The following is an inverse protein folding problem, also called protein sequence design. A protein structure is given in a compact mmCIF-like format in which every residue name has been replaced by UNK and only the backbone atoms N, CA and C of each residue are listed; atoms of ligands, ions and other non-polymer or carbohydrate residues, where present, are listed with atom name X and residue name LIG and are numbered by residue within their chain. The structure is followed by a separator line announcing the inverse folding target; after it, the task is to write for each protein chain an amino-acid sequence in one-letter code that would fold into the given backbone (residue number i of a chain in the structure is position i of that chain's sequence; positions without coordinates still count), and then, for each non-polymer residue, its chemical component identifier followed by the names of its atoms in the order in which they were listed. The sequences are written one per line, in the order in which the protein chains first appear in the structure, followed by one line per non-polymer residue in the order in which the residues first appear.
data_IF_742327313227
#
_entry.id   IF_742327313227
#
_cell.length_a   1.000
_cell.length_b   1.000
_cell.length_c   1.000
_cell.angle_alpha   90.00
_cell.angle_beta   90.00
_cell.angle_gamma   90.00
#
_symmetry.space_group_name_H-M   'P 1'
#
loop_
_entity.id
_entity.type
_entity.pdbx_description
1 polymer ?
#
# COMPACT_ATOMS: atom_id res chain seq x y z
N UNK A 1 -32.64 -7.79 -40.34
CA UNK A 1 -33.24 -8.07 -39.04
C UNK A 1 -31.58 -8.58 -38.16
N UNK A 2 -31.37 -7.91 -37.64
CA UNK A 2 -30.27 -7.75 -36.60
C UNK A 2 -30.18 -8.57 -35.71
N UNK A 3 -29.85 -9.47 -35.62
CA UNK A 3 -30.35 -10.59 -34.31
C UNK A 3 -29.04 -10.28 -32.96
N UNK A 4 -30.07 -9.09 -32.56
CA UNK A 4 -28.71 -8.76 -30.78
C UNK A 4 -28.24 -10.15 -30.25
N UNK A 5 -27.20 -9.96 -29.79
CA UNK A 5 -26.51 -11.69 -29.77
C UNK A 5 -26.96 -11.15 -28.17
N UNK A 6 -27.20 -12.61 -28.03
CA UNK A 6 -27.54 -13.05 -26.55
C UNK A 6 -26.61 -12.40 -25.49
N UNK A 7 -27.18 -12.13 -24.15
CA UNK A 7 -26.63 -11.20 -22.77
C UNK A 7 -25.94 -12.39 -22.35
N UNK A 8 -26.20 -13.51 -22.53
CA UNK A 8 -24.82 -14.07 -21.38
C UNK A 8 -23.47 -14.07 -22.87
N UNK A 9 -23.56 -14.08 -24.14
CA UNK A 9 -22.53 -14.09 -24.73
C UNK A 9 -21.73 -12.81 -24.64
N UNK A 10 -22.36 -11.76 -24.54
CA UNK A 10 -21.80 -10.33 -24.64
C UNK A 10 -21.47 -10.18 -23.09
N UNK A 11 -21.65 -10.91 -21.89
CA UNK A 11 -21.36 -10.76 -20.35
C UNK A 11 -19.74 -11.59 -20.70
N UNK A 12 -19.75 -12.91 -21.57
CA UNK A 12 -18.33 -13.63 -21.57
C UNK A 12 -17.32 -12.89 -22.33
N UNK A 13 -17.63 -12.14 -23.40
CA UNK A 13 -16.75 -11.19 -24.15
C UNK A 13 -16.32 -10.30 -23.29
N UNK A 14 -17.15 -10.06 -22.58
CA UNK A 14 -16.59 -8.34 -21.50
C UNK A 14 -15.63 -8.99 -20.11
N UNK A 15 -15.67 -10.39 -19.78
CA UNK A 15 -14.97 -10.86 -19.20
C UNK A 15 -13.77 -11.08 -19.44
N UNK A 16 -13.57 -11.58 -20.82
CA UNK A 16 -12.37 -11.70 -21.50
C UNK A 16 -11.32 -10.84 -21.17
N UNK A 17 -11.54 -9.37 -21.54
CA UNK A 17 -10.17 -8.27 -21.15
C UNK A 17 -10.06 -8.31 -19.65
N UNK A 18 -10.88 -8.33 -18.86
CA UNK A 18 -11.22 -8.60 -17.36
C UNK A 18 -10.02 -9.65 -16.32
N UNK A 19 -10.35 -10.66 -17.05
CA UNK A 19 -9.59 -11.72 -17.09
C UNK A 19 -7.61 -11.66 -17.65
N UNK A 20 -8.01 -11.37 -18.70
CA UNK A 20 -6.56 -10.69 -19.58
C UNK A 20 -5.61 -9.67 -18.79
N UNK A 21 -6.59 -9.11 -18.14
CA UNK A 21 -5.86 -7.72 -17.11
C UNK A 21 -5.60 -8.05 -15.99
N UNK A 22 -6.22 -9.18 -15.25
CA UNK A 22 -5.39 -9.99 -13.95
C UNK A 22 -4.90 -10.74 -14.39
N UNK A 23 -4.17 -11.63 -15.65
CA UNK A 23 -3.24 -11.99 -15.79
C UNK A 23 -2.24 -11.22 -15.91
N UNK A 24 -2.16 -10.19 -16.88
CA UNK A 24 -1.26 -8.85 -17.14
C UNK A 24 -0.51 -8.54 -15.48
N UNK A 25 -1.58 -8.48 -14.25
CA UNK A 25 -1.37 -7.88 -13.87
C UNK A 25 -0.06 -8.78 -12.70
N UNK A 26 -0.97 -10.20 -12.70
CA UNK A 26 0.16 -10.88 -11.93
C UNK A 26 1.28 -11.04 -12.41
N UNK A 27 1.42 -11.39 -13.55
CA UNK A 27 2.76 -11.28 -14.36
C UNK A 27 3.74 -10.54 -14.18
N UNK A 28 2.98 -9.00 -14.23
CA UNK A 28 3.75 -7.72 -14.02
C UNK A 28 4.55 -7.91 -12.64
N UNK A 29 3.87 -8.21 -11.79
CA UNK A 29 4.23 -8.67 -9.95
C UNK A 29 5.20 -9.32 -10.28
N UNK A 30 4.82 -10.72 -10.34
CA UNK A 30 6.06 -11.66 -10.58
C UNK A 30 7.61 -11.44 -11.27
N UNK A 31 7.22 -10.98 -12.27
CA UNK A 31 8.84 -10.39 -12.73
C UNK A 31 8.95 -9.01 -12.16
N UNK A 32 8.86 -8.37 -11.68
CA UNK A 32 9.40 -7.39 -10.63
C UNK A 32 10.00 -7.56 -9.41
N UNK A 33 9.07 -8.70 -8.71
CA UNK A 33 9.31 -9.73 -7.59
C UNK A 33 10.91 -10.91 -7.97
N UNK A 34 11.01 -11.28 -8.89
CA UNK A 34 11.88 -11.94 -9.68
C UNK A 34 13.34 -11.07 -9.57
N UNK A 35 12.80 -9.88 -10.32
CA UNK A 35 14.14 -8.88 -10.73
C UNK A 35 14.81 -8.70 -9.42
N UNK A 36 13.64 -8.27 -8.42
CA UNK A 36 14.21 -8.03 -7.33
C UNK A 36 15.09 -9.13 -6.06
N UNK A 37 14.68 -10.18 -6.18
CA UNK A 37 15.26 -11.38 -5.50
C UNK A 37 16.73 -11.48 -6.27
N UNK A 38 16.38 -11.38 -7.82
CA UNK A 38 17.82 -11.70 -8.68
C UNK A 38 18.74 -11.06 -7.94
N UNK A 39 18.37 -9.54 -7.71
CA UNK A 39 19.61 -8.12 -7.45
C UNK A 39 20.22 -8.51 -5.97
N UNK A 40 19.20 -9.01 -4.76
CA UNK A 40 19.28 -9.54 -3.85
C UNK A 40 20.54 -10.86 -3.72
N UNK A 41 20.12 -11.55 -4.23
CA UNK A 41 20.87 -13.05 -4.80
C UNK A 41 22.41 -11.97 -5.11
N UNK A 42 22.62 -11.68 -5.69
CA UNK A 42 23.86 -11.16 -6.60
C UNK A 42 24.65 -10.02 -5.53
N UNK A 43 23.55 -9.13 -4.43
CA UNK A 43 24.32 -8.27 -3.57
C UNK A 43 24.59 -9.06 -2.48
N UNK A 44 24.06 -10.35 -2.22
CA UNK A 44 24.46 -11.14 -1.28
C UNK A 44 25.82 -12.40 -1.48
N UNK A 45 25.86 -12.40 -3.04
CA UNK A 45 26.89 -13.15 -3.35
C UNK A 45 28.22 -12.18 -3.21
N UNK A 46 27.85 -11.07 -4.08
CA UNK A 46 28.82 -9.91 -3.59
C UNK A 46 29.15 -9.89 -2.28
N UNK A 47 28.26 -9.46 -1.32
CA UNK A 47 28.82 -9.35 0.01
C UNK A 47 30.00 -10.79 0.79
N UNK A 48 29.73 -11.78 0.29
CA UNK A 48 30.43 -13.18 0.95
C UNK A 48 32.11 -13.21 0.27
N UNK A 49 32.14 -12.36 -0.89
CA UNK A 49 33.26 -12.34 -1.44
C UNK A 49 33.93 -10.98 -1.33
N UNK A 50 33.22 -10.03 -0.51
CA UNK A 50 33.54 -8.43 -0.73
C UNK A 50 34.61 -8.73 0.41
N UNK A 51 36.12 -8.07 0.35
CA UNK A 51 36.86 -7.78 1.42
C UNK A 51 36.12 -6.59 2.32
N UNK A 52 35.87 -6.52 3.88
CA UNK A 52 35.07 -5.75 4.48
C UNK A 52 36.01 -4.37 4.95
N UNK A 53 37.60 -4.70 4.52
CA UNK A 53 37.99 -3.71 4.99
C UNK A 53 37.61 -2.36 3.27
N UNK A 54 37.14 -2.72 2.78
CA UNK A 54 36.62 -2.12 1.39
C UNK A 54 35.18 -1.52 1.25
N UNK A 55 34.26 -1.90 2.56
CA UNK A 55 33.12 -1.14 2.78
C UNK A 55 33.31 -0.65 4.26
N UNK A 56 33.71 0.76 4.43
CA UNK A 56 33.81 1.65 5.27
C UNK A 56 32.56 1.77 5.76
N UNK A 57 31.51 2.01 4.86
CA UNK A 57 30.25 2.55 5.19
C UNK A 57 28.90 2.24 5.68
N UNK A 58 29.56 0.61 5.33
CA UNK A 58 28.06 -0.42 5.42
C UNK A 58 27.10 -0.12 4.22
N UNK A 59 28.10 0.27 3.01
CA UNK A 59 27.10 0.57 1.81
C UNK A 59 26.46 -0.58 1.34
N UNK A 60 27.19 -1.40 1.46
CA UNK A 60 26.57 -2.89 0.43
C UNK A 60 25.49 -3.27 1.34
N UNK A 61 25.51 -3.43 2.78
CA UNK A 61 24.42 -3.69 3.89
C UNK A 61 23.08 -2.59 4.00
N UNK A 62 23.55 -1.74 3.53
CA UNK A 62 22.71 -0.76 2.76
C UNK A 62 21.30 -0.86 2.22
N UNK A 63 22.32 -1.18 1.39
CA UNK A 63 21.56 -1.63 -0.47
C UNK A 63 20.63 -2.69 -0.26
N UNK A 64 21.32 -3.81 0.07
CA UNK A 64 20.71 -5.10 1.05
C UNK A 64 19.18 -4.30 1.26
N UNK A 65 19.39 -3.57 2.36
CA UNK A 65 17.94 -3.44 3.37
C UNK A 65 17.13 -2.97 2.75
N UNK A 66 17.76 -1.81 1.57
CA UNK A 66 16.48 -1.15 0.25
C UNK A 66 16.24 -1.82 -0.49
N UNK A 67 16.54 -3.09 -0.91
CA UNK A 67 15.58 -3.65 -1.98
C UNK A 67 15.15 -4.99 -1.24
N UNK A 68 15.32 -5.33 0.36
CA UNK A 68 14.55 -6.34 1.15
C UNK A 68 13.30 -5.30 1.29
N UNK A 69 13.38 -4.22 1.89
CA UNK A 69 12.03 -3.08 1.98
C UNK A 69 11.28 -3.05 1.05
N UNK A 70 12.12 -2.82 -0.44
CA UNK A 70 11.45 -2.39 -1.10
C UNK A 70 10.57 -3.71 -2.48
N UNK A 71 11.42 -5.00 -1.70
CA UNK A 71 10.59 -6.37 -2.15
C UNK A 71 9.50 -6.81 -1.37
N UNK A 72 9.56 -6.42 -0.14
CA UNK A 72 8.60 -5.94 0.84
C UNK A 72 7.41 -5.27 0.80
N UNK A 73 7.65 -3.97 0.37
CA UNK A 73 6.51 -2.71 -0.28
C UNK A 73 5.49 -3.96 -1.58
N UNK A 74 6.55 -4.92 -1.91
CA UNK A 74 5.91 -5.29 -3.14
C UNK A 74 5.21 -6.39 -2.67
N UNK A 75 5.41 -7.56 -2.16
CA UNK A 75 5.06 -8.51 -1.54
C UNK A 75 3.57 -8.46 -0.58
N UNK A 76 3.70 -7.43 -0.05
CA UNK A 76 2.61 -6.91 1.06
C UNK A 76 1.84 -5.74 0.53
N UNK A 77 0.84 -5.78 -0.43
CA UNK A 77 0.03 -4.77 -1.44
C UNK A 77 -0.50 -3.69 -0.11
N UNK A 78 -0.71 -4.59 1.07
CA UNK A 78 -1.76 -3.90 2.16
C UNK A 78 -1.01 -2.90 2.46
N UNK A 79 0.05 -2.40 2.51
CA UNK A 79 0.40 -0.95 2.85
C UNK A 79 0.01 -0.17 1.50
N UNK A 80 0.06 -0.46 0.81
CA UNK A 80 -0.48 0.73 -0.51
C UNK A 80 -1.72 0.60 -0.04
N UNK A 81 -2.54 0.07 0.06
CA UNK A 81 -3.91 -0.33 0.29
C UNK A 81 -4.65 0.24 1.37
N UNK A 82 -3.80 0.33 2.34
CA UNK A 82 -4.15 1.23 3.42
C UNK A 82 -4.27 2.43 3.53
N UNK A 83 -3.09 3.57 3.41
CA UNK A 83 -3.77 4.46 2.45
C UNK A 83 -4.88 4.42 1.33
N UNK A 84 -5.42 4.12 1.04
CA UNK A 84 -6.48 4.33 -0.13
C UNK A 84 -7.36 3.87 0.81
N UNK A 85 -7.80 2.83 0.75
CA UNK A 85 -8.94 2.42 2.06
C UNK A 85 -9.38 3.67 3.25
N UNK A 86 -8.16 4.11 3.62
CA UNK A 86 -8.29 5.09 4.46
C UNK A 86 -9.11 6.07 3.63
N UNK A 87 -9.01 6.78 3.04
CA UNK A 87 -9.14 7.38 1.65
C UNK A 87 -10.55 7.28 1.40
N UNK A 88 -10.90 5.90 0.87
CA UNK A 88 -12.14 5.62 0.40
C UNK A 88 -13.20 5.54 1.71
N UNK A 89 -12.65 5.13 2.89
CA UNK A 89 -13.58 4.80 4.11
C UNK A 89 -13.69 6.49 4.65
N UNK A 90 -13.04 7.01 4.46
CA UNK A 90 -13.25 9.02 4.81
C UNK A 90 -14.34 9.21 3.92
N UNK A 91 -14.01 8.94 2.44
CA UNK A 91 -14.85 9.58 1.90
C UNK A 91 -16.46 8.67 1.38
N UNK A 92 -16.23 7.80 1.82
CA UNK A 92 -17.73 7.14 1.97
C UNK A 92 -18.40 7.91 3.67
N UNK A 93 -17.39 7.45 4.36
CA UNK A 93 -18.26 8.67 5.86
C UNK A 93 -18.74 9.90 5.31
N UNK A 94 -17.50 10.97 4.73
CA UNK A 94 -18.07 12.09 3.88
C UNK A 94 -19.73 12.07 3.71
N UNK A 95 -19.37 11.33 2.75
CA UNK A 95 -20.51 10.96 1.69
C UNK A 95 -21.86 11.03 2.59
N UNK A 96 -21.96 9.88 3.35
CA UNK A 96 -23.17 9.42 4.12
C UNK A 96 -23.44 10.53 5.05
N UNK A 97 -22.56 10.99 5.68
CA UNK A 97 -22.69 12.66 6.40
C UNK A 97 -23.71 13.86 5.60
N UNK A 98 -23.64 14.30 3.99
CA UNK A 98 -23.86 14.53 3.46
C UNK A 98 -25.15 14.29 3.24
N UNK A 99 -25.20 13.35 2.78
CA UNK A 99 -26.40 12.23 2.39
C UNK A 99 -27.59 12.80 3.83
N UNK A 100 -27.13 12.79 4.40
CA UNK A 100 -27.76 12.43 6.18
C UNK A 100 -28.25 14.02 6.19
N UNK A 101 -27.38 15.02 6.55
CA UNK A 101 -27.81 16.39 6.43
C UNK A 101 -28.52 16.56 5.47
N UNK A 102 -28.57 16.29 3.98
CA UNK A 102 -29.74 16.84 3.40
C UNK A 102 -30.59 16.16 3.16
N UNK A 103 -31.26 14.92 4.16
CA UNK A 103 -32.45 14.25 4.20
C UNK A 103 -32.76 15.19 6.02
N UNK A 104 -32.01 15.83 6.69
CA UNK A 104 -32.54 16.71 7.51
C UNK A 104 -33.59 17.56 7.08
N UNK A 105 -32.93 18.49 6.01
CA UNK A 105 -33.67 19.73 5.48
C UNK A 105 -34.60 18.99 4.42
N UNK A 106 -34.61 17.87 4.07
CA UNK A 106 -35.65 17.49 3.49
C UNK A 106 -37.32 17.42 3.55
N UNK A 107 -38.40 18.26 2.92
CA UNK A 107 -39.64 18.25 3.58
C UNK A 107 -40.01 17.19 3.02
N UNK A 108 -39.76 15.98 3.11
CA UNK A 108 -40.32 14.52 2.22
C UNK A 108 -40.06 13.61 3.33
N UNK A 109 -41.43 12.97 3.53
CA UNK A 109 -41.99 12.63 4.92
C UNK A 109 -40.93 11.35 5.32
N UNK A 110 -41.41 11.47 6.44
CA UNK A 110 -40.56 10.32 7.85
C UNK A 110 -39.72 9.28 7.46
N UNK A 111 -39.73 8.54 6.16
CA UNK A 111 -39.28 7.26 5.29
C UNK A 111 -37.79 7.65 4.93
N UNK A 112 -37.92 8.99 4.33
CA UNK A 112 -36.40 9.39 3.81
C UNK A 112 -35.53 9.53 4.96
N UNK A 113 -35.99 10.20 5.93
CA UNK A 113 -34.61 10.54 7.00
C UNK A 113 -34.26 9.37 7.75
N UNK A 114 -35.20 7.80 7.81
CA UNK A 114 -34.96 6.80 8.69
C UNK A 114 -34.00 6.80 7.76
N UNK A 115 -34.35 6.22 6.58
CA UNK A 115 -33.13 5.37 5.30
C UNK A 115 -32.45 6.04 5.99
N UNK A 116 -31.60 7.27 5.63
CA UNK A 116 -30.40 8.49 5.59
C UNK A 116 -29.62 8.23 7.05
N UNK A 117 -30.63 8.32 7.82
CA UNK A 117 -29.92 7.88 9.70
C UNK A 117 -29.16 6.30 9.38
N UNK A 118 -29.75 5.68 8.85
CA UNK A 118 -29.23 3.90 8.69
C UNK A 118 -27.72 4.01 8.07
N UNK A 119 -28.09 5.13 6.78
CA UNK A 119 -27.04 5.06 5.99
C UNK A 119 -25.74 5.88 6.74
N UNK A 120 -26.18 6.96 7.22
CA UNK A 120 -24.89 7.67 8.24
C UNK A 120 -24.48 6.76 9.18
N UNK A 121 -25.39 5.48 10.18
CA UNK A 121 -24.61 4.87 10.79
C UNK A 121 -23.98 3.91 10.28
N UNK A 122 -24.47 3.05 9.04
CA UNK A 122 -23.63 2.16 8.30
C UNK A 122 -22.39 2.55 8.15
N UNK A 123 -22.47 3.61 7.49
CA UNK A 123 -21.17 4.52 6.46
C UNK A 123 -20.10 4.85 7.77
N UNK A 124 -20.41 5.10 9.15
CA UNK A 124 -19.81 5.56 10.35
C UNK A 124 -19.01 4.05 10.71
N UNK A 125 -20.44 2.70 11.15
CA UNK A 125 -19.42 1.41 11.69
C UNK A 125 -18.40 1.12 10.63
N UNK A 126 -18.53 0.96 9.55
CA UNK A 126 -17.63 0.80 8.34
C UNK A 126 -16.16 1.37 8.43
N UNK A 127 -16.80 2.90 8.66
CA UNK A 127 -15.35 3.72 8.70
C UNK A 127 -14.70 3.57 10.20
N UNK A 128 -15.32 3.39 11.00
CA UNK A 128 -14.69 2.35 12.35
C UNK A 128 -14.18 1.02 12.74
N UNK A 129 -14.80 0.22 11.91
CA UNK A 129 -14.21 -1.04 11.79
C UNK A 129 -12.95 -1.23 10.72
N UNK A 130 -12.63 -0.30 9.50
CA UNK A 130 -11.55 -0.32 8.71
C UNK A 130 -10.57 0.76 9.61
N UNK A 131 -10.93 1.42 10.33
CA UNK A 131 -9.88 2.21 11.02
C UNK A 131 -9.06 1.19 11.92
N UNK A 132 -10.27 0.51 13.17
CA UNK A 132 -9.79 -0.53 14.24
C UNK A 132 -8.90 -1.83 13.75
N UNK A 133 -9.64 -2.30 12.32
CA UNK A 133 -8.90 -2.87 11.82
C UNK A 133 -7.57 -3.10 11.46
N UNK A 134 -7.27 -1.96 10.71
CA UNK A 134 -5.57 -1.03 10.52
C UNK A 134 -4.90 -1.01 11.79
N UNK A 135 -5.46 -0.71 12.96
CA UNK A 135 -4.75 -0.36 13.92
C UNK A 135 -3.82 -1.80 14.69
N UNK A 136 -4.70 -2.64 14.32
CA UNK A 136 -4.27 -4.04 14.52
C UNK A 136 -3.23 -4.82 13.56
N UNK A 137 -3.27 -4.65 12.35
CA UNK A 137 -2.21 -4.80 11.45
C UNK A 137 -1.00 -4.64 11.58
N UNK A 138 -0.02 -4.88 11.32
CA UNK A 138 1.29 -4.32 11.73
C UNK A 138 2.14 -3.72 10.45
N UNK A 139 1.67 -2.85 9.93
CA UNK A 139 2.50 -3.03 8.48
C UNK A 139 3.32 -1.21 9.09
N UNK A 140 3.28 -0.87 9.66
CA UNK A 140 3.93 0.21 10.12
C UNK A 140 5.25 -0.14 11.07
N UNK A 141 5.48 -1.33 11.87
CA UNK A 141 6.79 -1.62 12.30
C UNK A 141 7.60 -2.45 12.09
N UNK A 142 7.45 -3.00 10.54
CA UNK A 142 8.13 -3.50 9.39
C UNK A 142 9.27 -1.88 8.78
N UNK A 143 8.53 -1.09 8.08
CA UNK A 143 8.85 0.41 7.23
C UNK A 143 9.58 1.32 8.59
N UNK A 144 9.40 0.77 9.63
CA UNK A 144 10.21 1.82 10.81
C UNK A 144 11.57 0.44 11.17
N UNK A 145 11.64 -0.95 11.36
CA UNK A 145 12.29 -1.40 11.59
C UNK A 145 13.64 -1.32 10.47
N UNK A 146 12.92 -1.28 9.13
CA UNK A 146 14.43 -1.07 8.24
C UNK A 146 15.09 0.51 8.45
N UNK A 147 13.81 1.58 8.21
CA UNK A 147 14.51 2.92 8.56
C UNK A 147 15.20 2.87 9.81
N UNK A 148 14.90 2.17 11.24
CA UNK A 148 16.41 1.93 12.29
C UNK A 148 17.41 1.35 11.96
N UNK A 149 17.25 0.47 11.32
CA UNK A 149 18.23 -0.57 11.16
C UNK A 149 19.17 0.41 9.87
N UNK A 150 18.61 0.63 9.33
CA UNK A 150 20.19 2.07 8.01
C UNK A 150 20.23 2.88 9.18
N UNK A 151 19.89 3.54 9.48
CA UNK A 151 20.31 4.50 10.84
C UNK A 151 21.49 4.17 11.39
N UNK A 152 20.97 2.90 12.41
CA UNK A 152 21.94 2.37 13.46
C UNK A 152 23.65 2.01 12.40
N UNK A 153 23.32 1.74 11.21
CA UNK A 153 24.72 1.32 10.38
C UNK A 153 24.99 2.54 9.63
N UNK A 154 24.80 4.00 9.14
CA UNK A 154 25.08 5.15 9.33
C UNK A 154 25.55 5.51 10.04
N UNK A 155 25.33 5.38 11.38
CA UNK A 155 25.61 6.08 12.42
C UNK A 155 27.09 5.41 13.22
N UNK A 156 27.01 3.43 13.04
CA UNK A 156 28.54 2.92 12.97
C UNK A 156 29.32 3.01 12.34
N UNK A 157 28.90 3.97 11.03
CA UNK A 157 30.58 3.82 10.52
C UNK A 157 31.04 4.97 10.46
N UNK A 158 32.79 4.97 10.69
CA UNK A 158 33.79 5.88 10.75
C UNK A 158 33.86 7.51 10.61
N UNK A 159 32.85 7.21 9.24
CA UNK A 159 32.74 9.09 8.56
C UNK A 159 32.03 9.94 8.93
N UNK A 160 31.11 9.66 9.92
CA UNK A 160 29.71 10.44 10.52
C UNK A 160 30.22 11.40 11.53
N UNK A 161 31.31 11.87 11.54
CA UNK A 161 31.42 12.95 12.09
C UNK A 161 32.42 13.69 11.40
N UNK A 162 31.55 14.86 10.50
CA UNK A 162 32.01 15.92 10.28
C UNK A 162 30.90 16.82 9.11
N UNK A 163 29.89 16.60 9.27
CA UNK A 163 29.01 17.71 9.44
C UNK A 163 28.74 18.79 10.35
N UNK A 164 29.21 19.36 11.65
CA UNK A 164 28.78 20.33 12.31
C UNK A 164 30.06 20.73 12.70
N UNK A 165 30.27 21.69 12.07
CA UNK A 165 31.69 22.78 12.25
C UNK A 165 32.03 23.43 11.35
N UNK A 166 30.83 24.43 11.09
CA UNK A 166 30.26 25.43 10.11
C UNK A 166 29.00 26.46 10.50
N UNK A 167 29.54 26.98 11.83
CA UNK A 167 29.17 28.10 12.11
C UNK A 167 29.54 28.85 13.57
N UNK A 168 30.66 29.65 12.94
CA UNK A 168 31.35 30.42 13.96
C UNK A 168 31.09 31.65 13.13
#
# INVERSE_FOLDING_TARGET
MTTQPPVWIQILLASVPLLAAIIAGIFALTNTVGRRIERLKNLTELHKNYPPELNPNNALEIAMLRELRALESVITPTHKWDKRIHVWAALGLMTGLGLGLFGYFSDKGILLPIAQLVITVSSFAIFISVVWLNLHLPPMKADRLYAEKIKALQASSPTGRSATSRDT
#
